data_IF_305169237338
#
_entry.id   IF_305169237338
#
_cell.length_a   1.000
_cell.length_b   1.000
_cell.length_c   1.000
_cell.angle_alpha   90.00
_cell.angle_beta   90.00
_cell.angle_gamma   90.00
#
_symmetry.space_group_name_H-M   'P 1'
#
loop_
_entity.id
_entity.type
_entity.pdbx_description
1 polymer ?
#
# COMPACT_ATOMS: atom_id res chain seq x y z
N UNK A 1 -16.29 -26.79 -14.69
CA UNK A 1 -14.80 -26.52 -15.45
C UNK A 1 -13.90 -26.84 -14.31
N UNK A 2 -12.87 -27.77 -15.60
CA UNK A 2 -11.75 -28.13 -14.59
C UNK A 2 -10.80 -26.75 -14.07
N UNK A 3 -9.75 -26.59 -13.40
CA UNK A 3 -9.09 -25.66 -12.55
C UNK A 3 -7.88 -25.95 -13.60
N UNK A 4 -7.21 -25.03 -14.07
CA UNK A 4 -6.02 -24.83 -14.77
C UNK A 4 -4.94 -24.95 -13.46
N UNK A 5 -4.03 -26.18 -13.90
CA UNK A 5 -2.92 -26.68 -13.23
C UNK A 5 -1.77 -26.62 -13.72
N UNK A 6 -0.90 -26.37 -12.97
CA UNK A 6 0.93 -26.44 -13.88
C UNK A 6 0.92 -27.43 -14.96
N UNK A 7 1.79 -27.36 -15.75
CA UNK A 7 1.90 -25.63 -15.92
C UNK A 7 1.41 -25.00 -16.78
N UNK A 8 0.38 -24.83 -17.27
CA UNK A 8 -0.45 -24.17 -17.83
C UNK A 8 -0.62 -23.34 -17.57
N UNK A 9 -1.63 -23.12 -15.76
CA UNK A 9 -1.30 -22.27 -15.01
C UNK A 9 -0.08 -21.86 -14.41
N UNK A 10 0.77 -20.83 -14.17
CA UNK A 10 1.71 -20.02 -13.83
C UNK A 10 1.88 -18.79 -12.94
N UNK A 11 1.45 -18.63 -11.91
CA UNK A 11 1.56 -17.49 -11.41
C UNK A 11 2.56 -16.58 -11.10
N UNK A 12 3.74 -17.28 -11.55
CA UNK A 12 5.09 -16.62 -11.69
C UNK A 12 4.53 -15.17 -12.60
N UNK A 13 4.57 -15.72 -13.62
CA UNK A 13 4.58 -15.12 -15.20
C UNK A 13 4.04 -13.76 -14.73
N UNK A 14 2.63 -13.81 -14.01
CA UNK A 14 2.13 -12.19 -13.84
C UNK A 14 3.79 -11.14 -13.37
N UNK A 15 4.54 -12.01 -12.42
CA UNK A 15 5.66 -11.51 -11.23
C UNK A 15 6.74 -11.34 -12.03
N UNK A 16 7.18 -11.80 -13.32
CA UNK A 16 8.63 -11.59 -13.83
C UNK A 16 8.82 -9.99 -14.07
N UNK A 17 8.60 -9.54 -14.31
CA UNK A 17 8.58 -7.62 -14.58
C UNK A 17 7.77 -7.07 -13.77
N UNK A 18 8.60 -6.23 -13.39
CA UNK A 18 7.57 -4.67 -12.80
C UNK A 18 6.64 -4.07 -13.78
N UNK A 19 6.25 -3.96 -14.91
CA UNK A 19 5.21 -3.53 -15.51
C UNK A 19 3.91 -4.49 -15.47
N UNK A 20 4.57 -5.75 -15.53
CA UNK A 20 3.30 -7.06 -15.19
C UNK A 20 2.31 -7.00 -13.97
N UNK A 21 3.17 -6.55 -12.88
CA UNK A 21 2.94 -6.57 -11.32
C UNK A 21 2.09 -5.28 -10.87
N UNK A 22 2.48 -3.98 -11.99
CA UNK A 22 1.95 -2.91 -11.79
C UNK A 22 0.52 -3.27 -12.44
N UNK A 23 0.51 -3.97 -13.65
CA UNK A 23 -0.86 -4.09 -14.03
C UNK A 23 -1.78 -4.86 -13.58
N UNK A 24 -1.30 -5.88 -12.93
CA UNK A 24 -2.46 -7.14 -11.84
C UNK A 24 -2.59 -6.27 -11.02
N UNK A 25 -2.10 -5.43 -10.06
CA UNK A 25 -2.41 -5.06 -8.94
C UNK A 25 -3.32 -4.63 -8.54
N UNK A 26 -4.06 -5.18 -6.91
CA UNK A 26 -5.33 -5.13 -6.49
C UNK A 26 -5.82 -4.04 -5.99
N UNK A 27 -4.37 -3.70 -5.25
CA UNK A 27 -4.18 -2.40 -4.42
C UNK A 27 -3.33 -1.28 -4.48
N UNK A 28 -3.89 0.29 -4.38
CA UNK A 28 -2.66 0.83 -4.71
C UNK A 28 -3.01 2.09 -3.45
N UNK A 29 -2.17 2.62 -2.91
CA UNK A 29 -2.44 3.59 -2.15
C UNK A 29 -1.99 4.68 -2.93
N UNK A 30 -2.56 5.60 -2.18
CA UNK A 30 -2.77 7.62 -2.61
C UNK A 30 -2.61 8.21 -1.50
N UNK A 31 -2.31 9.72 -1.91
CA UNK A 31 -2.42 10.40 -0.80
C UNK A 31 -3.25 11.02 -0.56
N UNK A 32 -4.32 10.36 -1.25
CA UNK A 32 -6.53 10.61 -0.98
C UNK A 32 -6.17 9.94 0.07
N UNK A 33 -5.70 8.47 0.29
CA UNK A 33 -6.45 7.76 1.55
C UNK A 33 -5.51 7.92 2.65
N UNK A 34 -4.76 9.26 2.72
CA UNK A 34 -3.80 9.10 4.05
C UNK A 34 -4.27 10.30 4.80
N UNK A 35 -4.75 10.18 6.28
CA UNK A 35 -4.61 11.44 7.47
C UNK A 35 -3.85 11.46 8.22
N UNK A 36 -4.12 12.83 8.40
CA UNK A 36 -2.27 13.19 9.29
C UNK A 36 -2.80 13.86 10.41
N UNK A 37 -3.14 13.18 11.60
CA UNK A 37 -3.43 13.77 12.82
C UNK A 37 -2.71 15.06 13.51
N UNK A 38 -2.86 15.69 13.67
CA UNK A 38 -2.45 16.71 14.50
C UNK A 38 -2.92 17.24 15.76
N UNK A 39 -1.90 17.19 17.18
CA UNK A 39 -2.21 17.39 17.98
C UNK A 39 -2.05 18.62 18.60
N UNK A 40 -3.01 19.52 19.37
CA UNK A 40 -2.96 20.48 19.77
C UNK A 40 -3.16 21.37 21.20
N UNK A 41 -2.10 22.30 21.40
CA UNK A 41 -2.26 22.54 22.87
C UNK A 41 -2.09 24.27 22.63
N UNK A 42 -2.76 24.69 23.67
CA UNK A 42 -2.50 26.36 23.87
C UNK A 42 -1.23 26.79 24.55
N UNK A 43 -0.52 27.88 24.02
CA UNK A 43 0.25 28.69 24.10
C UNK A 43 1.23 29.18 22.99
N UNK A 44 2.40 29.64 23.13
CA UNK A 44 3.18 30.67 21.88
C UNK A 44 3.86 29.50 21.38
N UNK A 45 4.27 28.98 20.15
CA UNK A 45 5.83 28.42 19.97
C UNK A 45 6.07 27.35 20.88
N UNK A 46 5.03 26.60 21.08
CA UNK A 46 5.31 25.57 21.95
C UNK A 46 5.15 24.06 21.10
N UNK A 47 6.43 23.30 21.14
CA UNK A 47 6.19 21.64 20.97
C UNK A 47 6.43 20.98 22.25
N UNK A 48 5.93 19.78 22.16
CA UNK A 48 5.83 19.09 22.77
C UNK A 48 5.98 17.49 22.43
N UNK A 49 7.23 16.71 22.88
CA UNK A 49 7.16 15.22 21.90
C UNK A 49 5.79 14.71 23.37
N UNK A 50 5.65 13.90 22.40
CA UNK A 50 4.16 12.92 23.14
C UNK A 50 4.98 11.72 23.42
N UNK A 51 5.22 11.40 24.75
CA UNK A 51 5.85 9.91 25.25
C UNK A 51 5.13 8.46 24.72
N UNK A 52 5.81 7.45 24.52
CA UNK A 52 5.19 6.39 24.19
C UNK A 52 4.33 5.25 25.14
#
# INVERSE_FOLDING_TARGET
MSKAQFPSLRMRRFRQTDWVRRMVAETRLSVDDLIWPIFIQDGENQSEPVAA
#
